data_IF_403213950521
#
_entry.id   IF_403213950521
#
_cell.length_a   1.000
_cell.length_b   1.000
_cell.length_c   1.000
_cell.angle_alpha   90.00
_cell.angle_beta   90.00
_cell.angle_gamma   90.00
#
_symmetry.space_group_name_H-M   'P 1'
#
loop_
_entity.id
_entity.type
_entity.pdbx_description
1 polymer ?
#
# COMPACT_ATOMS: atom_id res chain seq x y z
N UNK A 1 43.90 25.44 -2.42
CA UNK A 1 42.82 23.94 -1.80
C UNK A 1 41.69 24.66 -1.49
N UNK A 2 41.54 25.77 -0.80
CA UNK A 2 40.27 26.04 -0.56
C UNK A 2 39.20 26.37 -2.15
N UNK A 3 39.70 26.92 -3.29
CA UNK A 3 38.74 26.95 -4.30
C UNK A 3 38.14 25.18 -4.82
N UNK A 4 39.58 24.59 -4.38
CA UNK A 4 38.35 22.73 -4.84
C UNK A 4 37.61 22.28 -3.71
N UNK A 5 37.43 23.09 -2.55
CA UNK A 5 36.52 22.92 -1.71
C UNK A 5 35.43 23.67 -2.27
N UNK A 6 35.46 24.49 -2.75
CA UNK A 6 34.13 25.68 -2.99
C UNK A 6 33.72 25.35 -4.23
N UNK A 7 34.26 24.79 -5.12
CA UNK A 7 33.91 23.88 -6.75
C UNK A 7 33.41 22.80 -6.48
N UNK A 8 33.69 21.96 -5.30
CA UNK A 8 32.93 20.62 -4.88
C UNK A 8 31.51 21.14 -4.47
N UNK A 9 31.40 21.97 -3.91
CA UNK A 9 30.49 22.48 -2.66
C UNK A 9 29.14 22.83 -3.87
N UNK A 10 29.64 23.69 -5.18
CA UNK A 10 28.67 24.82 -6.11
C UNK A 10 28.50 23.42 -6.47
N UNK A 11 29.56 22.31 -7.00
CA UNK A 11 28.53 21.14 -7.84
C UNK A 11 27.64 20.08 -7.21
N UNK A 12 28.16 19.84 -5.74
CA UNK A 12 26.76 19.39 -4.28
C UNK A 12 25.30 20.13 -4.84
N UNK A 13 25.59 21.43 -4.63
CA UNK A 13 24.52 22.59 -4.52
C UNK A 13 23.21 22.40 -5.97
N UNK A 14 24.40 22.28 -6.97
CA UNK A 14 23.88 22.23 -8.84
C UNK A 14 23.30 20.97 -8.65
N UNK A 15 23.68 19.76 -8.12
CA UNK A 15 23.49 18.64 -8.18
C UNK A 15 22.20 18.22 -7.25
N UNK A 16 22.00 18.85 -6.20
CA UNK A 16 20.64 18.58 -5.09
C UNK A 16 19.35 19.99 -5.55
N UNK A 17 20.00 20.88 -6.31
CA UNK A 17 19.14 21.39 -6.98
C UNK A 17 18.17 21.07 -8.16
N UNK A 18 19.27 20.17 -8.63
CA UNK A 18 18.91 19.15 -9.96
C UNK A 18 17.39 18.10 -9.31
N UNK A 19 18.20 17.48 -8.10
CA UNK A 19 17.21 16.45 -7.81
C UNK A 19 16.06 16.42 -7.17
N UNK A 20 15.70 18.33 -6.42
CA UNK A 20 14.26 18.72 -5.66
C UNK A 20 13.81 18.86 -7.56
N UNK A 21 14.29 19.58 -8.53
CA UNK A 21 13.55 19.63 -9.69
C UNK A 21 12.76 18.82 -10.02
N UNK A 22 13.47 17.80 -10.30
CA UNK A 22 13.34 16.86 -10.44
C UNK A 22 11.76 15.53 -9.85
N UNK A 23 12.02 15.86 -8.37
CA UNK A 23 11.08 15.17 -7.31
C UNK A 23 10.11 15.84 -7.48
N UNK A 24 9.92 17.15 -7.88
CA UNK A 24 9.14 17.93 -7.39
C UNK A 24 8.09 17.94 -9.15
N UNK A 25 9.07 17.33 -10.33
CA UNK A 25 8.42 17.35 -11.44
C UNK A 25 7.54 15.52 -11.66
N UNK A 26 8.44 15.03 -10.95
CA UNK A 26 7.51 13.35 -10.63
C UNK A 26 6.56 13.37 -9.85
N UNK A 27 6.64 14.72 -8.52
CA UNK A 27 5.47 14.70 -7.69
C UNK A 27 4.35 15.09 -8.42
N UNK A 28 4.56 15.38 -9.00
CA UNK A 28 3.54 16.70 -9.87
C UNK A 28 2.41 15.72 -11.23
N UNK A 29 3.61 15.31 -11.43
CA UNK A 29 3.17 13.94 -12.80
C UNK A 29 2.11 12.85 -11.78
N UNK A 30 2.62 12.24 -10.85
CA UNK A 30 2.08 11.21 -10.31
C UNK A 30 0.38 12.00 -9.01
N UNK A 31 0.50 13.64 -8.61
CA UNK A 31 -0.29 13.93 -8.27
C UNK A 31 -1.57 13.94 -9.57
N UNK A 32 -1.04 14.42 -10.56
CA UNK A 32 -2.05 14.87 -11.84
C UNK A 32 -2.58 13.99 -12.11
N UNK A 33 -1.89 12.31 -12.43
CA UNK A 33 -2.53 11.30 -12.64
C UNK A 33 -3.14 10.46 -11.54
N UNK A 34 -2.80 10.58 -10.41
CA UNK A 34 -3.97 10.19 -9.39
C UNK A 34 -5.11 11.24 -9.01
N UNK A 35 -4.63 12.12 -9.29
CA UNK A 35 -5.95 13.16 -9.38
C UNK A 35 -7.36 12.86 -10.46
N UNK A 36 -6.61 12.61 -11.67
CA UNK A 36 -7.49 12.26 -12.92
C UNK A 36 -8.06 11.17 -12.40
N UNK A 37 -7.75 9.27 -12.09
CA UNK A 37 -7.87 8.80 -11.76
C UNK A 37 -8.88 8.75 -10.44
N UNK A 38 -8.83 9.66 -9.84
CA UNK A 38 -9.73 9.84 -8.46
C UNK A 38 -11.42 11.13 -8.66
N UNK A 39 -10.84 11.49 -9.61
CA UNK A 39 -12.46 12.17 -10.24
C UNK A 39 -12.89 11.28 -11.32
N UNK A 40 -12.48 10.57 -12.09
CA UNK A 40 -13.13 9.45 -12.70
C UNK A 40 -13.44 8.78 -11.86
N UNK A 41 -12.70 7.77 -10.77
CA UNK A 41 -13.54 6.86 -9.88
C UNK A 41 -14.88 7.13 -9.46
N UNK A 42 -15.13 8.73 -8.97
CA UNK A 42 -15.89 9.37 -8.48
C UNK A 42 -16.90 9.72 -9.09
N UNK A 43 -17.11 9.68 -10.66
CA UNK A 43 -17.57 10.02 -11.34
C UNK A 43 -18.64 9.00 -11.71
N UNK A 44 -17.46 7.36 -11.72
CA UNK A 44 -18.33 6.28 -11.91
C UNK A 44 -18.76 5.79 -10.89
N UNK A 45 -18.01 5.73 -9.82
CA UNK A 45 -19.42 5.32 -8.75
C UNK A 45 -20.23 5.77 -8.17
N UNK A 46 -20.34 7.18 -8.90
CA UNK A 46 -21.70 8.16 -8.41
C UNK A 46 -22.84 7.72 -9.88
N UNK A 47 -22.19 7.53 -10.64
CA UNK A 47 -23.07 6.87 -12.09
C UNK A 47 -23.11 4.91 -11.68
N UNK A 48 -22.63 4.67 -10.86
CA UNK A 48 -22.64 2.80 -10.67
C UNK A 48 -23.72 3.10 -9.26
N UNK A 49 -23.82 3.98 -8.85
CA UNK A 49 -24.47 4.25 -8.04
C UNK A 49 -26.24 4.66 -7.74
N UNK A 50 -26.03 5.54 -8.98
CA UNK A 50 -27.16 5.81 -9.44
C UNK A 50 -27.71 4.53 -9.98
N UNK A 51 -27.71 3.52 -10.64
CA UNK A 51 -27.96 3.01 -11.59
C UNK A 51 -28.41 2.01 -10.74
N UNK A 52 -27.47 1.61 -9.08
CA UNK A 52 -27.67 0.26 -8.17
C UNK A 52 -28.99 0.48 -7.56
N UNK A 53 -29.65 1.90 -7.73
CA UNK A 53 -30.72 2.95 -6.97
C UNK A 53 -31.29 2.01 -8.01
N UNK A 54 -31.50 2.39 -9.25
CA UNK A 54 -32.57 1.74 -10.11
C UNK A 54 -32.36 0.66 -9.90
N UNK A 55 -32.11 -0.10 -10.29
CA UNK A 55 -32.30 -1.70 -10.40
C UNK A 55 -32.59 -2.33 -8.54
N UNK A 56 -32.31 -1.99 -7.85
CA UNK A 56 -32.88 -1.84 -6.30
C UNK A 56 -34.80 -1.84 -6.38
N UNK A 57 -34.81 -0.60 -7.12
CA UNK A 57 -36.00 0.26 -7.17
C UNK A 57 -37.17 -0.62 -8.01
N UNK A 58 -36.30 -0.60 -9.32
CA UNK A 58 -36.96 -2.16 -10.18
C UNK A 58 -37.64 -3.28 -9.24
N UNK A 59 -36.75 -3.99 -9.07
CA UNK A 59 -36.55 -5.30 -8.44
C UNK A 59 -37.56 -5.55 -7.51
N UNK A 60 -37.54 -4.34 -6.57
CA UNK A 60 -38.56 -3.65 -6.17
C UNK A 60 -40.18 -3.61 -6.55
N UNK A 61 -40.33 -2.48 -7.63
CA UNK A 61 -41.43 -2.76 -8.02
C UNK A 61 -41.60 -4.24 -8.79
N UNK A 62 -40.77 -5.08 -9.08
CA UNK A 62 -41.23 -6.71 -9.60
C UNK A 62 -41.76 -7.09 -8.58
N UNK A 63 -41.35 -7.45 -7.49
CA UNK A 63 -41.75 -7.86 -6.00
C UNK A 63 -42.94 -7.81 -5.74
N UNK A 64 -43.26 -6.04 -5.85
CA UNK A 64 -44.48 -5.51 -5.71
C UNK A 64 -45.51 -6.31 -6.31
N UNK A 65 -45.73 -6.29 -7.76
CA UNK A 65 -46.59 -7.47 -9.07
C UNK A 65 -46.71 -8.94 -8.24
N UNK A 66 -45.52 -9.27 -8.06
CA UNK A 66 -45.53 -10.62 -7.50
C UNK A 66 -46.33 -10.50 -6.28
N UNK A 67 -46.04 -9.66 -5.12
CA UNK A 67 -46.92 -10.22 -3.46
C UNK A 67 -48.82 -9.10 -3.81
N UNK A 68 -48.92 -8.55 -5.38
CA UNK A 68 -50.09 -7.68 -5.91
C UNK A 68 -50.07 -6.56 -4.48
N UNK A 69 -49.45 -5.78 -4.66
CA UNK A 69 -49.43 -4.47 -3.30
C UNK A 69 -48.21 -3.71 -3.49
N UNK A 70 -49.09 -2.70 -3.14
CA UNK A 70 -47.87 -1.06 -4.10
C UNK A 70 -46.94 -0.70 -3.20
N UNK A 71 -46.68 -2.07 -1.95
CA UNK A 71 -45.10 -1.56 -1.07
C UNK A 71 -44.10 -2.23 -0.62
N UNK A 72 -44.84 -3.89 -1.14
CA UNK A 72 -44.35 -4.88 0.13
C UNK A 72 -42.83 -4.76 -0.33
N UNK A 73 -42.84 -4.78 -1.80
CA UNK A 73 -41.56 -5.34 -2.66
C UNK A 73 -40.35 -4.36 -2.00
N UNK A 74 -40.45 -2.96 -2.04
CA UNK A 74 -39.51 -1.87 -1.64
C UNK A 74 -39.33 -2.62 0.54
N UNK A 75 -40.61 -3.04 0.98
CA UNK A 75 -40.33 -3.15 2.30
C UNK A 75 -39.28 -4.23 2.32
N UNK A 76 -39.63 -5.37 1.56
CA UNK A 76 -38.68 -6.43 1.76
C UNK A 76 -37.24 -5.87 1.11
N UNK A 77 -37.04 -5.28 0.46
CA UNK A 77 -35.91 -4.94 -0.02
C UNK A 77 -34.84 -4.20 0.78
N UNK A 78 -35.63 -2.98 1.59
CA UNK A 78 -35.47 -2.24 2.58
C UNK A 78 -35.18 -3.30 3.83
N UNK A 79 -35.79 -4.59 4.18
CA UNK A 79 -35.90 -5.03 5.57
C UNK A 79 -34.40 -6.26 5.46
N UNK A 80 -34.40 -6.45 4.02
CA UNK A 80 -33.11 -7.23 3.73
C UNK A 80 -31.38 -6.30 4.01
N UNK A 81 -31.73 -5.62 3.53
CA UNK A 81 -30.59 -4.09 3.53
C UNK A 81 -30.53 -3.52 5.42
N UNK A 82 -31.51 -3.57 6.45
CA UNK A 82 -31.59 -3.32 7.32
C UNK A 82 -30.96 -4.57 8.00
N UNK A 83 -31.41 -5.82 7.76
CA UNK A 83 -31.09 -6.93 8.22
C UNK A 83 -29.20 -6.97 8.10
N UNK A 84 -28.49 -7.10 6.78
CA UNK A 84 -27.34 -6.77 6.51
C UNK A 84 -26.35 -5.52 7.39
N UNK A 85 -27.02 -4.42 7.60
CA UNK A 85 -26.17 -3.29 8.08
C UNK A 85 -26.48 -4.02 9.71
N UNK A 86 -27.53 -4.49 10.47
CA UNK A 86 -27.39 -5.12 11.69
C UNK A 86 -26.16 -6.48 11.60
N UNK A 87 -26.05 -6.95 10.84
CA UNK A 87 -24.47 -7.83 10.57
C UNK A 87 -23.39 -7.54 10.45
N UNK A 88 -23.33 -6.09 9.91
CA UNK A 88 -22.37 -5.30 9.73
C UNK A 88 -21.93 -4.49 11.01
N UNK A 89 -22.82 -4.11 12.27
CA UNK A 89 -22.66 -3.10 13.29
C UNK A 89 -22.13 -4.22 13.75
N UNK A 90 -22.20 -5.26 14.19
CA UNK A 90 -22.30 -6.38 15.21
C UNK A 90 -20.66 -7.00 14.95
N UNK A 91 -20.55 -7.47 13.62
CA UNK A 91 -19.82 -7.73 12.94
C UNK A 91 -18.27 -6.75 12.66
N UNK A 92 -18.36 -5.34 13.21
CA UNK A 92 -17.48 -4.38 12.42
C UNK A 92 -16.25 -4.73 13.44
N UNK A 93 -16.24 -5.39 14.81
CA UNK A 93 -15.03 -5.05 15.74
C UNK A 93 -14.24 -6.38 15.79
N UNK A 94 -15.18 -7.74 15.01
CA UNK A 94 -14.91 -8.80 14.02
C UNK A 94 -13.89 -8.32 13.03
N UNK A 95 -14.28 -7.30 12.22
CA UNK A 95 -13.52 -7.07 11.36
C UNK A 95 -12.48 -6.42 11.45
N UNK A 96 -12.81 -5.42 12.14
CA UNK A 96 -11.18 -4.37 12.30
C UNK A 96 -10.31 -5.34 13.36
N UNK A 97 -10.58 -6.27 14.08
CA UNK A 97 -9.53 -6.92 14.73
C UNK A 97 -8.92 -7.65 13.89
N UNK A 98 -9.44 -8.55 12.71
CA UNK A 98 -9.01 -9.45 11.76
C UNK A 98 -7.88 -8.30 10.82
N UNK A 99 -8.14 -7.36 10.02
CA UNK A 99 -7.57 -6.47 9.42
C UNK A 99 -6.11 -6.25 10.73
N UNK A 100 -6.43 -5.83 12.21
CA UNK A 100 -5.55 -5.74 12.83
C UNK A 100 -4.12 -6.63 12.34
N UNK A 101 -4.83 -8.29 12.78
CA UNK A 101 -3.90 -9.43 12.61
C UNK A 101 -3.28 -9.30 11.67
N UNK A 102 -3.80 -9.18 10.71
CA UNK A 102 -3.60 -9.59 9.28
C UNK A 102 -2.12 -8.32 9.20
N UNK A 103 -2.47 -7.08 8.94
CA UNK A 103 -1.89 -6.03 9.11
C UNK A 103 -0.58 -6.59 10.17
N UNK A 104 -0.54 -6.53 11.42
CA UNK A 104 0.26 -7.37 12.05
C UNK A 104 1.42 -8.49 12.21
N UNK A 105 0.65 -9.61 10.95
CA UNK A 105 1.64 -10.54 10.88
C UNK A 105 2.08 -10.35 9.00
N UNK A 106 1.67 -9.29 8.80
CA UNK A 106 2.72 -9.33 7.05
C UNK A 106 3.79 -7.99 7.70
N UNK A 107 3.75 -7.53 8.75
CA UNK A 107 4.51 -6.53 9.05
C UNK A 107 5.84 -7.49 9.99
N UNK A 108 5.34 -8.38 10.44
CA UNK A 108 6.33 -9.13 11.04
C UNK A 108 6.76 -9.99 10.21
N UNK A 109 6.17 -10.55 9.12
CA UNK A 109 7.06 -11.59 8.59
C UNK A 109 7.81 -10.76 7.57
N UNK A 110 7.92 -9.43 7.22
CA UNK A 110 8.75 -8.62 6.86
C UNK A 110 9.96 -8.29 7.39
N UNK A 111 9.81 -8.21 8.84
CA UNK A 111 10.77 -7.91 9.93
C UNK A 111 11.42 -9.02 10.39
N UNK A 112 10.74 -10.61 10.17
CA UNK A 112 11.62 -11.80 10.13
C UNK A 112 12.49 -12.29 9.40
N UNK A 113 12.14 -11.46 7.97
CA UNK A 113 13.08 -12.03 6.87
C UNK A 113 14.15 -11.05 6.90
N UNK A 114 13.92 -9.96 7.03
CA UNK A 114 14.87 -9.04 7.21
C UNK A 114 16.02 -9.11 8.26
N UNK A 115 15.46 -9.99 9.21
CA UNK A 115 16.36 -10.02 10.33
C UNK A 115 17.42 -11.65 9.74
N UNK A 116 16.76 -12.56 9.20
CA UNK A 116 17.86 -13.84 8.73
C UNK A 116 18.43 -13.41 7.69
N UNK A 117 18.15 -12.07 6.71
CA UNK A 117 19.15 -11.70 5.54
C UNK A 117 20.38 -11.24 6.36
N UNK A 118 19.99 -10.30 7.74
CA UNK A 118 20.99 -9.93 7.60
C UNK A 118 21.88 -10.79 8.96
N UNK A 119 21.34 -11.64 9.33
CA UNK A 119 22.43 -12.70 9.78
C UNK A 119 23.37 -13.37 8.96
N UNK A 120 22.99 -13.55 7.96
CA UNK A 120 23.31 -14.25 6.50
C UNK A 120 24.40 -13.76 6.32
N UNK A 121 23.82 -12.40 6.34
CA UNK A 121 25.32 -10.87 5.72
C UNK A 121 26.51 -10.88 6.69
N UNK A 122 26.04 -10.94 7.76
CA UNK A 122 27.14 -10.95 8.97
C UNK A 122 28.30 -12.32 8.81
N UNK A 123 27.41 -13.62 8.68
CA UNK A 123 27.74 -15.02 8.69
C UNK A 123 29.36 -14.83 7.46
N UNK A 124 28.31 -14.33 6.46
CA UNK A 124 28.96 -14.17 5.01
C UNK A 124 30.19 -13.21 4.86
N UNK A 125 30.27 -11.77 5.65
CA UNK A 125 31.48 -10.90 5.62
C UNK A 125 32.44 -11.48 6.75
N UNK A 126 31.84 -12.35 8.02
CA UNK A 126 32.89 -12.96 8.71
C UNK A 126 33.69 -14.25 8.57
N UNK A 127 33.30 -14.66 7.36
CA UNK A 127 33.91 -16.10 6.71
C UNK A 127 34.81 -15.72 6.07
N UNK A 128 34.46 -14.19 5.18
CA UNK A 128 35.38 -13.56 4.14
C UNK A 128 36.69 -12.88 4.75
N UNK A 129 36.06 -12.04 6.11
CA UNK A 129 36.71 -11.69 6.95
C UNK A 129 38.10 -12.57 7.71
N UNK A 130 37.54 -13.77 7.98
CA UNK A 130 38.71 -14.84 8.21
C UNK A 130 39.69 -15.11 7.56
N UNK A 131 38.79 -16.07 6.27
CA UNK A 131 39.47 -15.90 4.87
C UNK A 131 40.76 -14.80 4.65
N UNK A 132 40.21 -13.72 4.67
CA UNK A 132 41.63 -12.71 4.19
C UNK A 132 42.50 -12.87 5.55
N UNK A 133 41.93 -12.98 6.89
CA UNK A 133 43.14 -12.93 8.00
C UNK A 133 43.52 -14.36 7.74
N UNK A 134 43.99 -15.85 7.62
CA UNK A 134 44.27 -16.83 7.30
C UNK A 134 44.88 -16.87 6.12
N UNK A 135 44.51 -15.84 4.91
CA UNK A 135 45.37 -15.99 3.53
C UNK A 135 46.61 -14.57 3.92
N UNK A 136 46.61 -14.02 5.05
CA UNK A 136 48.29 -13.12 4.97
C UNK A 136 49.01 -13.76 6.37
N UNK A 137 49.34 -15.16 6.15
CA UNK A 137 50.50 -15.44 6.87
C UNK A 137 51.59 -14.80 5.76
N UNK A 138 52.78 -14.57 6.56
CA UNK A 138 54.13 -14.04 6.21
C UNK A 138 54.90 -15.06 5.61
N UNK A 139 55.48 -15.07 5.07
CA UNK A 139 57.51 -15.50 4.91
C UNK A 139 57.96 -15.26 6.18
N UNK A 140 58.03 -16.64 6.36
CA UNK A 140 59.15 -17.24 7.43
C UNK A 140 59.04 -18.98 7.32
N UNK A 141 59.80 -19.31 6.28
CA UNK A 141 60.51 -20.71 6.06
C UNK A 141 61.73 -20.41 5.21
N UNK A 142 62.59 -20.00 5.02
CA UNK A 142 63.93 -19.67 4.79
C UNK A 142 64.51 -20.62 5.19
N UNK A 143 64.83 -22.12 4.62
CA UNK A 143 66.14 -22.85 4.60
C UNK A 143 65.99 -23.77 3.27
#
# INVERSE_FOLDING_TARGET
>A
MLEKLDEVRENIFRYLEARIELFTLETRGKVEEGVIRAIHGVILGFLATITLIFLLSLLAAFLNEVFESRYMGFLIVAAFFLVLTIIWVVAKDSFLNMIRKMAYNSLKASKEKKAEEKSEAVQELMNQTRDSMTGSGPYLARE
#
